data_IF_177010732712
#
_entry.id   IF_177010732712
#
_cell.length_a   1.000
_cell.length_b   1.000
_cell.length_c   1.000
_cell.angle_alpha   90.00
_cell.angle_beta   90.00
_cell.angle_gamma   90.00
#
_symmetry.space_group_name_H-M   'P 1'
#
loop_
_entity.id
_entity.type
_entity.pdbx_description
1 polymer ?
#
# COMPACT_ATOMS: atom_id res chain seq x y z
N UNK A 1 -11.48 -11.21 7.55
CA UNK A 1 -10.33 -10.08 7.07
C UNK A 1 -10.78 -9.91 5.59
N UNK A 2 -10.82 -8.04 5.80
CA UNK A 2 -11.24 -7.32 4.47
C UNK A 2 -10.30 -7.61 3.43
N UNK A 3 -11.41 -8.08 1.82
CA UNK A 3 -10.42 -8.45 0.92
C UNK A 3 -9.79 -7.31 0.37
N UNK A 4 -8.39 -7.40 0.21
CA UNK A 4 -7.43 -6.24 -0.59
C UNK A 4 -7.59 -7.06 -2.01
N UNK A 5 -7.90 -5.41 -2.94
CA UNK A 5 -8.23 -5.76 -4.46
C UNK A 5 -6.07 -5.82 -4.23
N UNK A 6 -5.76 -5.04 -3.68
CA UNK A 6 -4.35 -5.13 -4.57
C UNK A 6 -3.48 -6.16 -3.84
N UNK A 7 -3.86 -7.06 -2.95
CA UNK A 7 -3.20 -7.99 -2.50
C UNK A 7 -3.44 -9.44 -3.53
N UNK A 8 -4.67 -9.40 -4.18
CA UNK A 8 -5.20 -10.47 -5.07
C UNK A 8 -4.46 -9.80 -6.79
N UNK A 9 -4.09 -8.49 -6.90
CA UNK A 9 -3.83 -8.47 -8.07
C UNK A 9 -2.30 -8.58 -8.13
N UNK A 10 -1.84 -8.51 -7.17
CA UNK A 10 -0.15 -8.74 -6.68
C UNK A 10 0.45 -9.95 -5.88
N UNK A 11 1.38 -10.51 -6.19
CA UNK A 11 1.70 -11.85 -5.78
C UNK A 11 2.59 -11.04 -4.45
N UNK A 12 2.44 -12.02 -3.67
CA UNK A 12 3.30 -11.54 -1.92
C UNK A 12 4.77 -11.34 -2.25
N UNK A 13 5.33 -12.10 -3.14
CA UNK A 13 6.79 -11.79 -3.95
C UNK A 13 7.29 -10.45 -4.01
N UNK A 14 6.14 -9.95 -5.23
CA UNK A 14 6.42 -8.66 -5.74
C UNK A 14 6.55 -7.67 -5.01
N UNK A 15 5.31 -8.04 -3.82
CA UNK A 15 4.83 -6.59 -3.04
C UNK A 15 6.31 -6.85 -2.09
N UNK A 16 6.48 -7.73 -1.67
CA UNK A 16 7.63 -7.46 -0.33
C UNK A 16 9.16 -7.04 -1.47
N UNK A 17 9.35 -7.30 -2.33
CA UNK A 17 10.52 -6.51 -3.25
C UNK A 17 10.52 -5.49 -3.17
N UNK A 18 9.01 -5.00 -3.72
CA UNK A 18 8.90 -3.33 -4.07
C UNK A 18 8.95 -2.71 -2.38
N UNK A 19 8.33 -3.07 -1.64
CA UNK A 19 8.82 -2.58 -0.12
C UNK A 19 9.86 -2.47 0.47
N UNK A 20 10.48 -3.66 0.22
CA UNK A 20 12.14 -3.80 0.49
C UNK A 20 12.72 -2.63 -0.21
N UNK A 21 13.22 -2.52 -1.51
CA UNK A 21 13.68 -1.91 -2.17
C UNK A 21 12.99 -0.05 -1.80
N UNK A 22 11.63 0.15 -1.50
CA UNK A 22 11.14 1.40 -0.94
C UNK A 22 12.36 1.64 0.28
N UNK A 23 12.33 0.79 1.27
CA UNK A 23 12.77 1.28 2.36
C UNK A 23 14.33 0.96 2.46
N UNK A 24 14.62 0.20 1.84
CA UNK A 24 16.37 0.50 1.53
C UNK A 24 16.89 1.97 0.93
N UNK A 25 16.15 2.38 -0.20
CA UNK A 25 16.21 3.77 -0.49
C UNK A 25 15.73 4.58 0.45
N UNK A 26 15.06 4.35 1.01
CA UNK A 26 14.09 5.99 1.85
C UNK A 26 13.92 5.45 3.48
N UNK A 27 15.47 4.95 4.18
CA UNK A 27 15.02 4.54 5.45
C UNK A 27 13.35 4.63 6.35
N UNK A 28 13.87 6.06 6.40
CA UNK A 28 12.82 7.10 7.39
C UNK A 28 11.39 6.75 6.57
N UNK A 29 11.20 6.43 5.55
CA UNK A 29 9.96 5.96 4.82
C UNK A 29 9.41 4.84 4.80
N UNK A 30 7.61 4.41 5.18
CA UNK A 30 7.18 3.87 5.20
C UNK A 30 5.97 3.50 4.20
N UNK A 31 6.10 1.98 2.94
CA UNK A 31 5.07 2.06 2.24
C UNK A 31 4.08 1.92 2.60
N UNK A 32 2.83 2.79 2.37
CA UNK A 32 1.57 1.91 2.52
C UNK A 32 0.49 1.72 1.37
N UNK A 33 -0.33 1.04 1.56
CA UNK A 33 -1.35 0.67 0.44
C UNK A 33 -2.60 0.85 1.21
N UNK A 34 -3.37 1.96 0.89
CA UNK A 34 -4.48 2.51 1.16
C UNK A 34 -5.61 2.35 0.09
N UNK A 35 -6.62 1.59 0.42
CA UNK A 35 -8.06 1.19 -0.24
C UNK A 35 -8.86 1.85 0.55
N UNK A 36 -10.34 2.08 -0.24
CA UNK A 36 -11.58 2.48 0.31
C UNK A 36 -12.31 1.24 0.52
N UNK A 37 -12.97 0.97 1.77
CA UNK A 37 -13.67 0.11 2.36
C UNK A 37 -14.78 -0.22 1.46
N UNK A 38 -15.31 -1.65 1.00
CA UNK A 38 -16.09 -1.88 0.21
C UNK A 38 -17.71 -1.41 0.33
N UNK A 39 -17.95 -0.97 1.68
CA UNK A 39 -19.06 -0.44 2.50
C UNK A 39 -19.00 1.24 2.86
N UNK A 40 -18.18 1.97 2.57
CA UNK A 40 -17.62 3.38 2.90
C UNK A 40 -18.80 4.27 1.72
N UNK A 41 -19.40 5.14 1.89
CA UNK A 41 -19.71 5.54 1.57
C UNK A 41 -18.92 7.17 0.90
N UNK A 42 -17.73 7.04 1.25
CA UNK A 42 -16.69 8.00 0.76
C UNK A 42 -16.16 7.93 -0.72
N UNK A 43 -16.15 8.71 -0.92
CA UNK A 43 -15.42 9.24 -2.74
C UNK A 43 -13.75 7.95 -2.49
N UNK A 44 -14.04 7.59 -4.05
CA UNK A 44 -12.67 7.09 -4.33
C UNK A 44 -11.54 7.97 -4.42
N UNK A 45 -10.08 7.35 -3.80
CA UNK A 45 -9.05 7.98 -3.86
C UNK A 45 -8.14 8.03 -5.10
N UNK A 46 -7.25 8.63 -5.41
CA UNK A 46 -6.84 8.39 -6.97
C UNK A 46 -5.51 7.72 -7.07
N UNK A 47 -4.42 7.67 -5.71
CA UNK A 47 -3.97 6.90 -5.45
C UNK A 47 -3.76 6.10 -4.47
N UNK A 48 -3.22 4.96 -4.78
CA UNK A 48 -3.48 3.94 -3.51
C UNK A 48 -2.18 3.69 -3.16
N UNK A 49 -0.90 3.65 -3.48
CA UNK A 49 0.30 3.66 -2.84
C UNK A 49 1.20 5.01 -2.57
N UNK A 50 1.41 5.04 -0.93
CA UNK A 50 2.22 6.09 -0.73
C UNK A 50 3.91 5.96 0.12
N UNK A 51 4.42 6.58 0.43
CA UNK A 51 5.58 6.67 1.54
C UNK A 51 5.64 7.46 2.07
N UNK A 52 5.17 7.61 3.32
CA UNK A 52 5.14 8.17 4.24
C UNK A 52 6.06 8.28 5.15
N UNK A 53 6.89 9.63 6.10
CA UNK A 53 7.85 9.78 6.92
C UNK A 53 7.07 9.01 8.37
N UNK A 54 8.26 8.85 8.77
CA UNK A 54 8.12 7.83 10.26
C UNK A 54 8.79 9.53 11.11
N UNK A 55 7.78 9.73 11.79
CA UNK A 55 8.09 10.93 12.76
C UNK A 55 8.52 10.38 14.44
#
# INVERSE_FOLDING_TARGET
MAKSSFKLEHPLERRQAEAGRIREKYPDRIPVIVEKAERSDIPDIDKKKYAIHNL
#
